data_IF_924648491411
#
_entry.id   IF_924648491411
#
_cell.length_a   1.000
_cell.length_b   1.000
_cell.length_c   1.000
_cell.angle_alpha   90.00
_cell.angle_beta   90.00
_cell.angle_gamma   90.00
#
_symmetry.space_group_name_H-M   'P 1'
#
loop_
_entity.id
_entity.type
_entity.pdbx_description
1 polymer ?
#
# COMPACT_ATOMS: atom_id res chain seq x y z
N UNK A 1 -5.44 0.21 -14.36
CA UNK A 1 -4.53 0.48 -14.15
C UNK A 1 -3.15 0.11 -14.05
N UNK A 2 -2.58 -0.46 -15.43
CA UNK A 2 -1.48 -1.38 -15.30
C UNK A 2 -0.30 -0.83 -15.97
N UNK A 3 -0.01 -0.11 -16.34
CA UNK A 3 0.73 0.64 -17.61
C UNK A 3 1.79 1.85 -17.10
N UNK A 4 1.91 2.16 -16.06
CA UNK A 4 3.21 3.69 -15.75
C UNK A 4 3.35 3.47 -14.90
N UNK A 5 3.93 2.10 -14.83
CA UNK A 5 5.50 1.22 -13.64
C UNK A 5 6.75 1.46 -14.02
N UNK A 6 7.39 2.41 -14.13
CA UNK A 6 9.14 3.00 -14.40
C UNK A 6 10.18 2.01 -13.16
N UNK A 7 10.87 1.41 -13.91
CA UNK A 7 12.06 0.78 -13.28
C UNK A 7 12.34 0.90 -11.80
N UNK A 8 11.71 0.42 -11.00
CA UNK A 8 12.30 0.26 -9.67
C UNK A 8 11.73 -1.17 -9.25
N UNK A 9 12.99 -2.38 -9.00
CA UNK A 9 12.58 -3.79 -9.05
C UNK A 9 12.29 -3.68 -7.37
N UNK A 10 10.99 -3.98 -7.15
CA UNK A 10 10.54 -4.68 -5.70
C UNK A 10 10.11 -4.16 -4.48
N UNK A 11 9.68 -3.10 -4.61
CA UNK A 11 9.14 -2.21 -3.46
C UNK A 11 8.78 -0.84 -3.78
N UNK A 12 7.29 -0.70 -3.90
CA UNK A 12 6.32 0.59 -4.41
C UNK A 12 5.17 0.80 -3.16
N UNK A 13 5.71 2.04 -2.65
CA UNK A 13 4.59 2.58 -1.80
C UNK A 13 4.40 3.81 -2.29
N UNK A 14 2.76 3.67 -2.42
CA UNK A 14 1.46 4.65 -3.04
C UNK A 14 0.76 5.15 -1.82
N UNK A 15 0.40 6.63 -1.94
CA UNK A 15 -0.40 7.08 -0.78
C UNK A 15 -1.32 7.59 -1.74
N UNK A 16 -2.63 7.49 -0.98
CA UNK A 16 -4.01 8.58 -1.15
C UNK A 16 -4.13 9.30 0.03
N UNK A 17 -4.43 9.98 0.26
CA UNK A 17 -5.93 11.18 1.35
C UNK A 17 -6.86 11.73 0.96
N UNK A 18 -7.96 10.96 1.34
CA UNK A 18 -9.49 11.21 1.07
C UNK A 18 -9.85 12.13 1.95
N UNK A 19 -10.55 12.84 2.46
CA UNK A 19 -11.78 13.70 3.17
C UNK A 19 -12.90 13.00 2.62
N UNK A 20 -13.82 12.60 3.75
CA UNK A 20 -15.24 12.68 3.54
C UNK A 20 -16.19 13.41 4.22
N UNK A 21 -16.44 14.39 3.43
CA UNK A 21 -17.52 15.62 4.21
C UNK A 21 -18.75 15.52 2.89
N UNK A 22 -20.05 15.86 4.33
CA UNK A 22 -21.09 15.94 3.82
C UNK A 22 -21.88 14.03 2.59
N UNK A 23 -20.67 13.35 2.93
CA UNK A 23 -21.22 12.05 2.22
C UNK A 23 -20.76 12.25 0.74
N UNK A 24 -19.80 12.94 0.45
CA UNK A 24 -18.92 12.92 -0.43
C UNK A 24 -17.67 13.30 0.01
N UNK A 25 -16.79 12.75 -1.39
CA UNK A 25 -15.21 12.25 -1.05
C UNK A 25 -14.48 13.70 -1.76
N UNK A 26 -13.25 13.67 -1.27
CA UNK A 26 -12.43 14.73 -1.71
C UNK A 26 -11.48 14.64 -1.40
N UNK A 27 -10.26 14.54 -3.08
CA UNK A 27 -9.13 13.98 -2.83
C UNK A 27 -7.94 15.59 -2.23
N UNK A 28 -7.80 14.78 -1.35
CA UNK A 28 -6.81 16.08 0.00
C UNK A 28 -4.89 16.37 -1.16
N UNK A 29 -4.53 15.55 -1.79
CA UNK A 29 -3.22 15.13 -2.31
C UNK A 29 -3.31 15.60 -3.86
N UNK A 30 -4.77 16.27 -4.15
CA UNK A 30 -4.75 16.89 -5.70
C UNK A 30 -4.20 17.74 -5.90
N UNK A 31 -3.00 17.66 -7.00
CA UNK A 31 -2.00 18.60 -7.50
C UNK A 31 -2.57 20.40 -7.96
N UNK A 32 -3.88 20.32 -7.65
CA UNK A 32 -4.36 21.52 -8.74
C UNK A 32 -3.97 23.05 -7.45
N UNK A 33 -3.29 24.01 -8.52
CA UNK A 33 -2.68 24.94 -7.73
C UNK A 33 -3.51 26.17 -6.78
N UNK A 34 -4.80 26.00 -7.43
CA UNK A 34 -5.91 27.15 -6.98
C UNK A 34 -7.01 26.31 -6.25
N UNK A 35 -6.94 25.68 -5.15
CA UNK A 35 -7.92 25.15 -4.34
C UNK A 35 -8.02 26.38 -3.21
N UNK A 36 -9.28 26.87 -3.45
CA UNK A 36 -9.22 28.12 -2.31
C UNK A 36 -10.29 27.64 -1.00
N UNK A 37 -11.58 26.48 -1.49
CA UNK A 37 -12.42 25.96 -0.79
C UNK A 37 -12.35 24.34 -0.99
N UNK A 38 -13.08 23.59 -0.27
CA UNK A 38 -12.87 22.06 -0.08
C UNK A 38 -13.84 21.69 -1.23
N UNK A 39 -15.24 22.14 -1.68
CA UNK A 39 -15.66 22.32 -2.85
C UNK A 39 -14.46 22.32 -4.15
N UNK A 40 -13.93 23.03 -3.92
CA UNK A 40 -13.15 23.09 -5.50
C UNK A 40 -12.35 21.72 -5.85
N UNK A 41 -12.17 21.13 -4.70
CA UNK A 41 -11.49 19.85 -4.88
C UNK A 41 -11.85 18.98 -5.84
N UNK A 42 -10.96 17.87 -6.77
CA UNK A 42 -11.79 16.93 -7.37
C UNK A 42 -12.86 15.53 -6.06
N UNK A 43 -13.75 15.83 -6.92
CA UNK A 43 -14.97 15.04 -6.28
C UNK A 43 -14.75 13.55 -6.60
N UNK A 44 -14.45 12.43 -5.24
CA UNK A 44 -13.58 11.17 -5.67
C UNK A 44 -15.15 10.22 -5.93
N UNK A 45 -15.14 9.71 -6.70
CA UNK A 45 -16.29 8.69 -7.42
C UNK A 45 -15.98 6.97 -7.19
N UNK A 46 -17.31 6.91 -6.28
CA UNK A 46 -17.08 5.27 -5.78
C UNK A 46 -17.31 4.48 -7.00
N UNK A 47 -16.65 3.51 -7.92
CA UNK A 47 -17.29 2.49 -8.25
C UNK A 47 -17.48 0.84 -7.98
N UNK A 48 -17.88 -0.27 -8.10
CA UNK A 48 -17.41 -1.04 -8.29
C UNK A 48 -17.47 -1.94 -9.34
N UNK A 49 -16.57 -2.94 -9.26
CA UNK A 49 -16.34 -4.01 -10.45
C UNK A 49 -16.93 -4.90 -10.26
N UNK A 50 -17.09 -5.89 -11.28
CA UNK A 50 -17.79 -7.13 -11.15
C UNK A 50 -17.48 -8.42 -10.32
N UNK A 51 -16.94 -8.00 -9.77
CA UNK A 51 -15.95 -9.28 -8.67
C UNK A 51 -16.38 -8.95 -7.15
N UNK A 52 -16.99 -7.45 -7.35
CA UNK A 52 -17.54 -6.40 -6.23
C UNK A 52 -16.69 -5.68 -5.51
N UNK A 53 -15.49 -5.59 -5.68
CA UNK A 53 -14.26 -4.53 -5.45
C UNK A 53 -14.72 -3.01 -5.60
N UNK A 54 -14.09 -2.34 -4.26
CA UNK A 54 -14.73 -0.60 -4.67
C UNK A 54 -13.63 -0.10 -5.15
N UNK A 55 -13.53 0.47 -5.90
CA UNK A 55 -12.70 1.43 -6.97
C UNK A 55 -13.02 3.07 -6.56
N UNK A 56 -11.63 3.71 -6.28
CA UNK A 56 -12.25 5.42 -5.96
C UNK A 56 -11.31 6.03 -7.51
N UNK A 57 -12.84 6.34 -7.76
CA UNK A 57 -11.78 7.11 -9.27
C UNK A 57 -11.78 8.47 -8.95
N UNK A 58 -10.53 9.65 -9.10
CA UNK A 58 -10.33 10.72 -9.21
C UNK A 58 -9.90 10.82 -8.16
N UNK A 59 -9.63 9.68 -6.97
CA UNK A 59 -8.14 9.80 -5.54
C UNK A 59 -6.93 9.77 -6.33
N UNK A 60 -5.98 10.61 -6.07
CA UNK A 60 -5.31 10.70 -6.59
C UNK A 60 -3.95 9.96 -5.81
N UNK A 61 -3.18 8.59 -6.90
CA UNK A 61 -2.16 8.08 -5.88
C UNK A 61 -0.47 8.25 -6.46
N UNK A 62 -0.60 9.00 -5.52
CA UNK A 62 1.07 9.66 -5.05
C UNK A 62 2.50 8.32 -4.74
N UNK A 63 3.26 8.21 -5.37
CA UNK A 63 4.46 7.37 -5.28
C UNK A 63 5.37 8.00 -3.64
N UNK A 64 5.71 7.02 -2.77
CA UNK A 64 6.26 7.34 -1.82
C UNK A 64 7.37 6.79 -1.88
N UNK A 65 9.15 6.83 -1.93
CA UNK A 65 9.86 6.10 -2.07
C UNK A 65 10.87 6.27 -0.35
N UNK A 66 11.07 6.78 0.09
CA UNK A 66 11.10 6.76 1.27
C UNK A 66 9.68 7.29 2.43
N UNK A 67 9.87 7.03 3.57
CA UNK A 67 9.03 7.24 4.71
C UNK A 67 8.50 8.67 4.94
N UNK A 68 10.16 9.70 4.92
CA UNK A 68 10.06 10.99 4.42
C UNK A 68 9.47 11.30 3.51
N UNK A 69 8.92 10.70 2.43
CA UNK A 69 7.66 11.37 1.08
C UNK A 69 6.52 10.86 1.80
N UNK A 70 6.22 9.86 2.67
CA UNK A 70 4.94 9.54 2.84
C UNK A 70 4.57 10.68 4.33
N UNK A 71 5.29 11.25 5.17
CA UNK A 71 5.22 11.67 6.25
C UNK A 71 5.02 13.59 5.54
N UNK A 72 5.54 13.78 4.17
CA UNK A 72 5.75 15.02 3.41
C UNK A 72 4.06 14.95 2.73
N UNK A 73 3.64 13.53 2.19
CA UNK A 73 1.87 14.07 2.01
C UNK A 73 1.02 13.80 2.81
N UNK A 74 1.29 13.31 3.95
CA UNK A 74 0.57 13.23 5.11
C UNK A 74 0.41 15.00 5.63
N UNK A 75 1.33 15.45 5.73
CA UNK A 75 1.64 17.11 5.86
C UNK A 75 0.91 17.43 5.26
N UNK A 76 0.86 17.94 3.98
CA UNK A 76 0.52 18.13 2.79
C UNK A 76 -0.77 18.43 2.91
N UNK A 77 -1.31 17.24 3.20
CA UNK A 77 -3.06 16.47 2.93
C UNK A 77 -3.68 17.92 4.18
N UNK A 78 -2.72 17.57 5.57
CA UNK A 78 -3.32 18.07 6.86
C UNK A 78 -3.50 19.63 6.50
N UNK A 79 -2.15 19.87 5.80
CA UNK A 79 -2.58 21.87 5.00
C UNK A 79 -3.46 21.68 4.47
N UNK A 80 -3.67 21.08 3.57
CA UNK A 80 -5.06 21.15 2.42
C UNK A 80 -6.17 21.23 3.30
N UNK A 81 -6.23 20.60 4.66
CA UNK A 81 -7.91 20.44 5.06
C UNK A 81 -8.08 21.56 5.70
N UNK A 82 -6.91 22.18 6.77
CA UNK A 82 -7.28 23.35 7.10
C UNK A 82 -7.01 24.49 6.30
N UNK A 83 -6.50 24.57 5.31
CA UNK A 83 -6.58 25.80 4.26
C UNK A 83 -8.19 25.71 3.88
N UNK A 84 -8.78 24.83 3.79
CA UNK A 84 -10.27 24.22 3.45
C UNK A 84 -11.55 24.85 4.52
N UNK A 85 -10.67 24.74 6.01
CA UNK A 85 -11.15 25.46 6.79
C UNK A 85 -11.95 27.14 6.94
N UNK A 86 -12.42 27.70 7.31
CA UNK A 86 -12.95 28.66 7.56
C UNK A 86 -13.79 29.16 8.52
N UNK A 87 -13.86 30.59 9.08
CA UNK A 87 -13.77 30.85 10.72
C UNK A 87 -15.31 30.10 11.08
N UNK A 88 -16.52 30.04 10.02
CA UNK A 88 -17.77 29.69 9.98
C UNK A 88 -18.04 28.48 9.69
N UNK A 89 -16.73 27.70 8.39
CA UNK A 89 -17.10 26.05 8.73
C UNK A 89 -16.07 25.67 9.56
N UNK A 90 -15.83 25.23 10.90
CA UNK A 90 -14.75 24.30 11.60
C UNK A 90 -15.07 22.65 10.91
N UNK A 91 -14.30 22.45 9.97
CA UNK A 91 -14.58 21.17 8.83
C UNK A 91 -13.92 20.49 9.11
N UNK A 92 -12.78 20.07 10.26
CA UNK A 92 -11.94 19.22 10.48
C UNK A 92 -12.80 18.33 11.55
N UNK A 93 -13.37 18.67 12.64
CA UNK A 93 -14.54 18.48 13.51
C UNK A 93 -15.31 17.63 13.16
N UNK A 94 -15.73 17.91 11.56
CA UNK A 94 -16.90 17.56 10.86
C UNK A 94 -16.73 16.80 9.63
N UNK A 95 -16.04 16.24 8.87
CA UNK A 95 -15.26 15.38 8.02
C UNK A 95 -14.53 14.39 8.84
N UNK A 96 -14.32 13.66 7.84
CA UNK A 96 -13.64 11.82 8.18
C UNK A 96 -12.53 11.92 7.44
N UNK A 97 -11.48 11.77 7.82
CA UNK A 97 -9.77 11.92 6.71
C UNK A 97 -9.54 10.31 6.86
N UNK A 98 -9.14 9.97 5.88
CA UNK A 98 -8.93 8.17 5.57
C UNK A 98 -7.48 8.60 4.57
N UNK A 99 -6.40 8.73 5.33
CA UNK A 99 -5.35 7.89 4.80
C UNK A 99 -4.84 6.70 4.19
N UNK A 100 -4.68 6.69 2.89
CA UNK A 100 -4.66 5.35 2.54
C UNK A 100 -3.09 4.89 1.88
N UNK A 101 -2.60 3.89 2.41
CA UNK A 101 -1.00 3.36 1.81
C UNK A 101 -1.49 1.88 1.15
N UNK A 102 -0.80 1.98 0.24
CA UNK A 102 -0.34 0.71 -0.36
C UNK A 102 0.97 0.35 -0.53
N UNK A 103 1.04 -0.90 -0.13
CA UNK A 103 2.69 -1.86 -0.25
C UNK A 103 2.80 -2.76 -0.95
N UNK A 104 3.74 -2.67 -2.05
CA UNK A 104 4.24 -3.45 -2.35
C UNK A 104 5.13 -4.29 -2.39
N UNK A 105 5.26 -5.63 -2.31
CA UNK A 105 6.69 -6.18 -2.45
C UNK A 105 6.62 -7.94 -3.05
N UNK A 106 7.52 -7.61 -3.80
CA UNK A 106 8.28 -8.81 -4.53
C UNK A 106 9.35 -9.62 -3.76
N UNK A 107 9.14 -10.77 -3.74
CA UNK A 107 10.72 -11.23 -3.44
C UNK A 107 11.55 -11.60 -4.40
N UNK A 108 12.73 -11.30 -3.80
CA UNK A 108 13.90 -11.51 -5.48
C UNK A 108 13.61 -12.80 -5.70
N UNK A 109 13.83 -13.29 -6.83
CA UNK A 109 13.30 -14.83 -7.91
C UNK A 109 12.34 -15.46 -7.43
N UNK A 110 11.08 -14.12 -7.06
CA UNK A 110 9.60 -14.64 -6.56
C UNK A 110 8.99 -13.95 -8.09
N UNK A 111 7.61 -14.77 -8.79
CA UNK A 111 6.76 -14.40 -9.43
C UNK A 111 5.62 -14.04 -8.67
N UNK A 112 5.85 -14.05 -7.26
CA UNK A 112 4.59 -13.51 -6.58
C UNK A 112 5.10 -12.20 -6.03
N UNK A 113 3.48 -11.35 -5.80
CA UNK A 113 3.83 -9.96 -5.62
C UNK A 113 3.03 -10.11 -4.31
N UNK A 114 3.25 -9.93 -3.35
CA UNK A 114 2.37 -9.06 -2.42
C UNK A 114 1.85 -7.83 -2.11
N UNK A 115 0.72 -7.80 -1.86
CA UNK A 115 0.21 -6.31 -1.65
C UNK A 115 -0.58 -6.34 -0.17
N UNK A 116 0.00 -5.00 0.32
CA UNK A 116 -0.67 -4.78 1.71
C UNK A 116 -1.28 -3.83 1.54
N UNK A 117 -2.64 -3.29 1.98
CA UNK A 117 -3.33 -1.72 2.22
C UNK A 117 -3.45 -1.28 3.54
N UNK A 118 -3.06 -0.47 3.70
CA UNK A 118 -3.36 0.45 5.20
C UNK A 118 -4.14 1.61 4.94
N UNK A 119 -4.88 1.37 6.42
CA UNK A 119 -5.76 2.61 6.31
C UNK A 119 -5.85 3.52 7.68
N UNK A 120 -5.16 4.72 7.52
CA UNK A 120 -5.06 5.23 8.37
C UNK A 120 -6.39 6.28 8.47
N UNK A 121 -7.97 6.25 9.72
CA UNK A 121 -8.75 6.84 9.60
C UNK A 121 -9.46 7.66 10.67
N UNK A 122 -9.53 9.04 10.48
CA UNK A 122 -9.69 9.91 11.71
C UNK A 122 -11.42 10.05 11.38
N UNK A 123 -11.99 9.83 12.44
CA UNK A 123 -13.11 9.92 12.51
C UNK A 123 -13.61 11.23 12.99
N UNK A 124 -14.58 12.14 12.38
CA UNK A 124 -15.72 13.11 12.41
C UNK A 124 -16.02 13.27 14.35
N UNK A 125 -16.22 13.71 15.10
CA UNK A 125 -16.58 14.06 16.48
C UNK A 125 -18.51 13.25 16.22
N UNK A 126 -18.22 12.34 17.38
CA UNK A 126 -19.57 11.28 17.44
C UNK A 126 -20.56 12.11 18.23
N UNK A 127 -20.49 13.47 18.73
CA UNK A 127 -21.11 13.87 19.92
C UNK A 127 -22.82 14.69 19.26
N UNK A 128 -23.46 14.13 20.09
CA UNK A 128 -25.20 15.10 19.40
C UNK A 128 -25.36 16.03 19.06
N UNK A 129 -25.99 16.55 18.72
CA UNK A 129 -26.07 17.91 17.67
C UNK A 129 -26.83 18.70 18.52
N UNK A 130 -27.91 17.83 19.22
CA UNK A 130 -29.22 18.57 20.17
C UNK A 130 -28.30 19.25 21.35
N UNK A 131 -27.38 19.41 21.46
CA UNK A 131 -26.47 19.97 23.12
C UNK A 131 -26.22 21.41 22.10
N UNK A 132 -25.97 21.29 21.06
CA UNK A 132 -25.20 22.51 19.73
C UNK A 132 -26.06 23.58 20.03
N UNK A 133 -26.99 23.84 19.59
CA UNK A 133 -28.38 24.59 19.61
C UNK A 133 -28.19 25.57 18.03
N UNK A 134 -27.45 24.93 17.06
CA UNK A 134 -27.52 25.38 15.80
C UNK A 134 -28.43 25.36 14.92
N UNK A 135 -28.74 26.23 14.34
CA UNK A 135 -29.97 26.47 13.17
C UNK A 135 -29.31 26.66 12.35
N UNK A 136 -29.88 26.39 10.77
CA UNK A 136 -29.87 26.49 9.15
C UNK A 136 -28.62 25.82 8.79
N UNK A 137 -28.30 25.98 8.07
CA UNK A 137 -27.01 24.90 7.06
C UNK A 137 -26.25 24.01 8.07
N UNK A 138 -25.92 24.59 8.77
CA UNK A 138 -24.81 23.99 10.29
C UNK A 138 -25.72 22.82 10.24
N UNK A 139 -27.13 22.96 10.65
CA UNK A 139 -27.67 21.81 11.30
C UNK A 139 -27.99 20.37 10.15
N UNK A 140 -28.32 20.84 8.72
CA UNK A 140 -28.19 19.97 7.89
C UNK A 140 -26.74 19.40 7.64
N UNK A 141 -25.39 19.92 8.07
CA UNK A 141 -24.10 19.51 7.66
C UNK A 141 -23.87 18.47 8.88
N UNK A 142 -24.31 18.93 10.69
CA UNK A 142 -24.11 18.21 10.99
C UNK A 142 -25.17 17.04 11.81
N UNK A 143 -26.08 16.62 10.62
CA UNK A 143 -26.65 15.82 9.87
C UNK A 143 -26.05 15.05 9.70
N UNK A 144 -25.65 15.23 8.42
CA UNK A 144 -24.83 14.74 7.72
C UNK A 144 -23.70 13.30 8.48
N UNK A 145 -22.54 14.18 9.12
CA UNK A 145 -21.68 13.58 10.14
C UNK A 145 -22.14 12.89 10.73
N UNK A 146 -23.61 13.10 11.44
CA UNK A 146 -24.11 11.19 12.41
C UNK A 146 -24.66 10.68 11.52
N UNK A 147 -24.98 10.51 10.17
CA UNK A 147 -25.54 10.02 9.56
C UNK A 147 -24.77 9.06 8.82
N UNK A 148 -23.46 9.50 8.55
CA UNK A 148 -22.21 8.79 8.45
C UNK A 148 -21.68 7.46 9.63
N UNK A 149 -21.56 8.56 10.63
CA UNK A 149 -21.36 7.29 11.71
C UNK A 149 -22.61 6.61 12.35
N UNK A 150 -23.82 6.88 11.82
CA UNK A 150 -24.86 6.18 12.06
C UNK A 150 -24.75 4.94 11.14
N UNK A 151 -24.23 5.16 9.93
CA UNK A 151 -24.45 3.80 8.93
C UNK A 151 -23.23 3.24 9.36
N UNK A 152 -21.94 3.48 9.80
CA UNK A 152 -20.72 2.74 10.26
C UNK A 152 -21.84 2.27 11.71
N UNK A 153 -22.71 2.33 12.53
CA UNK A 153 -23.21 1.55 13.19
C UNK A 153 -23.77 0.38 13.23
N UNK A 154 -24.85 0.75 11.97
CA UNK A 154 -25.80 -0.46 11.43
C UNK A 154 -24.80 -1.50 10.77
N UNK A 155 -23.91 -0.94 10.20
CA UNK A 155 -22.95 -1.72 9.54
C UNK A 155 -22.13 -3.13 10.70
N UNK A 156 -22.16 -2.35 11.59
CA UNK A 156 -20.87 -3.16 13.13
C UNK A 156 -22.01 -4.28 13.31
N UNK A 157 -23.60 -3.37 13.55
CA UNK A 157 -24.39 -4.39 14.08
C UNK A 157 -24.92 -5.92 12.86
N UNK A 158 -24.95 -5.10 12.29
CA UNK A 158 -25.37 -6.36 10.95
C UNK A 158 -23.95 -6.79 10.80
N UNK A 159 -22.96 -6.70 11.09
CA UNK A 159 -21.78 -8.00 10.94
C UNK A 159 -21.79 -8.85 12.05
N UNK A 160 -22.30 -8.23 13.45
CA UNK A 160 -22.25 -9.10 14.51
C UNK A 160 -24.08 -9.41 14.13
N UNK A 161 -24.85 -9.33 13.78
CA UNK A 161 -26.12 -10.32 13.65
C UNK A 161 -25.65 -11.35 12.33
N UNK A 162 -24.68 -11.39 11.58
CA UNK A 162 -24.01 -11.71 10.34
C UNK A 162 -23.61 -13.37 10.84
N UNK A 163 -22.68 -12.46 12.13
CA UNK A 163 -21.88 -13.59 12.67
C UNK A 163 -22.42 -14.93 13.45
N UNK A 164 -23.23 -14.19 14.12
CA UNK A 164 -25.01 -15.15 14.24
C UNK A 164 -25.98 -15.97 13.93
N UNK A 165 -25.79 -15.70 12.45
CA UNK A 165 -26.63 -16.21 11.41
C UNK A 165 -28.12 -15.56 11.44
N UNK A 166 -28.42 -14.41 11.55
CA UNK A 166 -29.22 -13.78 12.01
C UNK A 166 -29.81 -12.68 10.80
N UNK A 167 -28.57 -12.53 10.07
CA UNK A 167 -28.91 -11.63 8.65
C UNK A 167 -27.93 -11.66 7.95
N UNK A 168 -28.09 -12.03 6.68
CA UNK A 168 -27.14 -12.18 5.71
C UNK A 168 -26.59 -11.13 4.89
N UNK A 169 -27.41 -9.69 4.76
CA UNK A 169 -26.56 -8.61 4.13
C UNK A 169 -26.23 -7.96 5.24
N UNK A 170 -25.21 -7.02 4.42
CA UNK A 170 -24.59 -6.19 5.25
C UNK A 170 -24.58 -4.60 4.67
N UNK A 171 -25.51 -3.53 4.72
CA UNK A 171 -25.42 -2.26 4.28
C UNK A 171 -24.30 -1.83 3.88
N UNK A 172 -22.98 -1.79 3.50
CA UNK A 172 -21.83 -1.22 3.11
C UNK A 172 -22.47 0.30 2.21
N UNK A 173 -23.33 -0.32 1.49
CA UNK A 173 -23.21 1.07 0.17
C UNK A 173 -24.38 2.06 0.92
N UNK A 174 -24.44 2.32 1.92
CA UNK A 174 -25.41 3.42 2.51
C UNK A 174 -24.75 4.91 2.84
N UNK A 175 -23.41 4.66 2.84
CA UNK A 175 -22.22 5.87 2.83
C UNK A 175 -21.12 5.51 1.91
N UNK A 176 -20.29 6.55 1.84
CA UNK A 176 -19.27 6.56 1.08
C UNK A 176 -18.15 5.80 2.06
N UNK A 177 -17.93 6.44 3.52
CA UNK A 177 -17.29 5.63 3.95
C UNK A 177 -17.32 4.25 4.82
N UNK A 178 -18.76 4.22 4.58
CA UNK A 178 -19.02 2.30 5.03
C UNK A 178 -18.52 1.33 3.45
N UNK A 179 -18.34 2.17 2.49
CA UNK A 179 -18.47 1.32 1.31
C UNK A 179 -16.56 1.47 1.23
N UNK A 180 -15.80 2.26 1.75
CA UNK A 180 -14.62 2.52 1.36
C UNK A 180 -13.80 0.85 2.82
N UNK A 181 -14.29 1.40 3.56
CA UNK A 181 -14.46 0.29 4.73
C UNK A 181 -14.65 -1.23 4.88
N UNK A 182 -15.39 -1.25 3.62
CA UNK A 182 -15.89 -2.80 3.42
C UNK A 182 -14.86 -3.41 3.67
N UNK A 183 -13.61 -3.57 3.28
CA UNK A 183 -12.63 -4.55 3.61
C UNK A 183 -12.10 -4.53 4.95
N UNK A 184 -12.20 -3.57 5.62
CA UNK A 184 -11.84 -3.29 7.31
C UNK A 184 -12.66 -3.75 8.05
N UNK A 185 -13.65 -3.89 7.34
CA UNK A 185 -15.37 -4.14 8.58
C UNK A 185 -15.84 -5.31 7.87
N UNK A 186 -15.12 -6.54 8.74
CA UNK A 186 -16.07 -7.87 8.28
C UNK A 186 -14.98 -8.74 7.01
N UNK A 187 -13.69 -8.31 6.49
CA UNK A 187 -13.41 -8.48 5.08
C UNK A 187 -12.14 -8.74 5.87
N UNK A 188 -11.33 -8.99 4.57
CA UNK A 188 -9.63 -9.04 4.86
C UNK A 188 -8.74 -8.19 5.29
N UNK A 189 -8.93 -7.78 6.77
CA UNK A 189 -8.16 -6.74 7.32
C UNK A 189 -7.98 -6.66 8.50
N UNK A 190 -6.69 -6.72 9.25
CA UNK A 190 -6.16 -6.72 10.68
C UNK A 190 -7.07 -4.98 11.22
N UNK A 191 -8.06 -5.06 11.83
CA UNK A 191 -8.26 -4.02 12.19
C UNK A 191 -8.42 -3.28 13.63
N UNK A 192 -8.03 -2.68 13.69
CA UNK A 192 -7.35 -2.20 14.94
C UNK A 192 -8.58 -0.67 15.32
N UNK A 193 -9.94 -0.60 16.28
CA UNK A 193 -10.25 0.61 16.55
C UNK A 193 -9.44 1.35 18.13
N UNK A 194 -9.29 3.03 17.79
CA UNK A 194 -9.14 3.55 19.23
C UNK A 194 -10.19 4.13 19.63
N UNK A 195 -10.66 4.23 20.78
CA UNK A 195 -11.44 4.55 21.27
C UNK A 195 -11.09 6.17 21.63
N UNK A 196 -10.65 7.41 21.66
CA UNK A 196 -10.44 8.56 22.65
C UNK A 196 -11.89 9.06 23.50
N UNK A 197 -11.73 9.22 24.68
CA UNK A 197 -12.77 9.34 25.62
C UNK A 197 -12.49 10.35 26.25
N UNK A 198 -13.04 11.62 27.16
CA UNK A 198 -13.13 12.88 28.28
C UNK A 198 -13.27 12.51 29.17
N UNK A 199 -12.61 13.30 30.38
CA UNK A 199 -12.75 12.13 31.76
C UNK A 199 -13.43 13.91 32.32
N UNK A 200 -13.71 14.44 32.02
CA UNK A 200 -14.83 15.78 32.58
C UNK A 200 -15.92 15.33 32.71
N UNK A 201 -16.55 16.08 33.68
CA UNK A 201 -18.10 15.35 34.07
C UNK A 201 -19.27 15.48 32.69
N UNK A 202 -18.77 16.58 32.48
CA UNK A 202 -19.95 17.91 30.77
C UNK A 202 -19.85 16.50 29.50
N UNK A 203 -18.84 15.82 29.32
CA UNK A 203 -18.42 15.11 28.45
C UNK A 203 -18.90 12.83 28.76
N UNK A 204 -18.86 13.19 29.93
CA UNK A 204 -19.73 11.52 30.45
C UNK A 204 -19.90 10.53 29.70
N UNK A 205 -21.22 11.18 29.23
CA UNK A 205 -22.55 10.95 28.58
C UNK A 205 -21.75 10.23 26.97
N UNK A 206 -20.90 10.93 26.40
CA UNK A 206 -20.31 10.74 25.07
C UNK A 206 -19.18 9.72 25.34
N UNK A 207 -18.12 9.76 26.55
CA UNK A 207 -17.17 9.23 26.76
C UNK A 207 -17.77 7.64 27.32
N UNK A 208 -18.88 7.82 27.54
CA UNK A 208 -19.76 6.35 27.88
C UNK A 208 -20.18 5.91 26.58
N UNK A 209 -20.87 6.56 25.57
CA UNK A 209 -20.92 6.25 24.17
C UNK A 209 -20.02 5.61 23.61
N UNK A 210 -19.00 6.31 23.36
CA UNK A 210 -17.44 5.46 22.48
C UNK A 210 -17.53 4.46 23.01
N UNK A 211 -16.93 4.18 24.62
CA UNK A 211 -16.94 3.12 24.90
C UNK A 211 -18.19 2.06 24.70
N UNK A 212 -19.29 1.97 25.12
CA UNK A 212 -20.17 1.13 24.47
C UNK A 212 -19.79 0.85 22.61
N UNK A 213 -19.36 1.81 21.73
CA UNK A 213 -19.48 1.59 20.35
C UNK A 213 -18.25 0.73 20.08
N UNK A 214 -17.22 1.55 20.89
CA UNK A 214 -15.59 0.34 20.89
C UNK A 214 -16.21 -1.31 21.20
N UNK A 215 -16.84 -1.54 21.95
CA UNK A 215 -17.30 -2.88 22.34
C UNK A 215 -18.22 -3.67 21.47
N UNK A 216 -18.99 -2.90 20.36
CA UNK A 216 -19.49 -3.44 19.63
C UNK A 216 -18.46 -3.64 18.33
N UNK A 217 -18.05 -2.48 17.99
CA UNK A 217 -16.44 -3.13 17.62
C UNK A 217 -15.70 -4.75 17.56
N UNK A 218 -15.58 -4.14 18.67
CA UNK A 218 -14.42 -5.17 19.08
C UNK A 218 -15.38 -6.76 18.84
N UNK A 219 -16.80 -6.41 18.49
CA UNK A 219 -17.35 -7.87 18.42
C UNK A 219 -17.26 -8.34 17.16
N UNK A 220 -16.72 -7.62 16.00
CA UNK A 220 -16.55 -7.63 14.95
C UNK A 220 -15.20 -8.61 14.52
N UNK A 221 -15.70 -9.96 13.63
CA UNK A 221 -14.44 -10.97 13.07
C UNK A 221 -14.15 -10.51 11.66
N UNK A 222 -13.17 -10.00 11.69
CA UNK A 222 -12.53 -10.03 10.43
C UNK A 222 -11.06 -11.64 9.92
N UNK A 223 -11.40 -11.89 8.64
CA UNK A 223 -11.03 -12.82 8.43
C UNK A 223 -9.73 -12.49 7.61
N UNK A 224 -8.37 -12.46 8.18
CA UNK A 224 -6.94 -11.50 7.40
C UNK A 224 -6.09 -12.79 6.77
N UNK A 225 -6.09 -12.97 5.23
CA UNK A 225 -5.29 -13.78 4.50
C UNK A 225 -4.08 -12.85 4.49
N UNK A 226 -3.04 -13.18 3.62
CA UNK A 226 -2.22 -12.82 3.09
C UNK A 226 -2.68 -12.39 1.36
N UNK A 227 -1.85 -11.12 1.06
CA UNK A 227 -2.40 -11.18 -0.27
C UNK A 227 -1.52 -11.18 -1.30
N UNK A 228 -1.26 -12.41 -1.64
CA UNK A 228 -0.39 -12.81 -2.88
C UNK A 228 -0.40 -13.12 -4.32
N UNK A 229 -0.09 -12.62 -5.15
CA UNK A 229 -0.64 -12.34 -6.41
C UNK A 229 0.49 -13.55 -7.28
N UNK A 230 0.14 -13.98 -8.64
CA UNK A 230 1.17 -14.18 -9.86
C UNK A 230 0.95 -13.05 -10.27
N UNK A 231 2.32 -12.49 -10.62
CA UNK A 231 2.25 -11.10 -11.55
C UNK A 231 2.89 -11.94 -12.86
N UNK A 232 1.83 -11.46 -13.52
CA UNK A 232 2.36 -12.53 -15.21
C UNK A 232 3.41 -12.01 -15.58
N UNK A 233 3.99 -10.68 -15.45
CA UNK A 233 5.26 -9.90 -15.76
C UNK A 233 6.49 -10.60 -15.34
N UNK A 234 6.20 -10.72 -14.37
CA UNK A 234 7.28 -11.24 -13.61
C UNK A 234 7.59 -12.78 -13.73
N UNK A 235 6.54 -13.78 -13.94
CA UNK A 235 6.23 -14.98 -14.56
C UNK A 235 6.78 -15.20 -16.01
N UNK A 236 6.44 -14.29 -16.80
CA UNK A 236 6.67 -14.29 -18.36
C UNK A 236 8.27 -13.90 -18.18
N UNK A 237 8.90 -13.09 -17.55
CA UNK A 237 10.32 -12.76 -17.68
C UNK A 237 11.06 -13.35 -16.99
N UNK A 238 10.61 -13.94 -16.10
CA UNK A 238 11.69 -15.14 -15.46
C UNK A 238 11.39 -16.92 -16.43
N UNK A 239 10.75 -16.89 -17.06
CA UNK A 239 10.26 -18.14 -17.81
C UNK A 239 11.45 -18.06 -19.17
N UNK A 240 11.03 -16.50 -19.60
CA UNK A 240 11.90 -16.08 -20.69
C UNK A 240 13.53 -16.23 -20.77
N UNK A 241 14.18 -15.84 -18.95
CA UNK A 241 15.23 -15.98 -19.00
C UNK A 241 15.62 -17.66 -18.97
N UNK A 242 15.34 -18.19 -18.23
CA UNK A 242 15.31 -19.65 -17.93
C UNK A 242 15.05 -20.11 -19.46
N UNK A 243 14.02 -20.22 -20.64
CA UNK A 243 14.26 -20.33 -21.73
C UNK A 243 15.46 -19.98 -22.76
N UNK A 244 16.13 -18.65 -22.54
CA UNK A 244 17.39 -18.44 -22.53
C UNK A 244 18.36 -19.16 -22.10
N UNK A 245 18.79 -19.32 -20.88
CA UNK A 245 19.77 -20.07 -20.00
C UNK A 245 19.93 -21.35 -20.59
N UNK A 246 18.61 -22.06 -21.10
CA UNK A 246 18.38 -23.69 -21.20
C UNK A 246 18.85 -23.85 -22.79
N UNK A 247 18.63 -22.52 -23.67
CA UNK A 247 18.99 -22.80 -24.86
C UNK A 247 20.81 -22.81 -25.49
N UNK A 248 21.23 -22.04 -24.00
CA UNK A 248 23.05 -22.23 -24.25
C UNK A 248 22.85 -22.99 -23.62
N UNK A 249 22.52 -23.63 -23.01
CA UNK A 249 23.03 -24.86 -22.16
C UNK A 249 23.31 -25.96 -23.25
N UNK A 250 21.96 -26.09 -23.99
CA UNK A 250 21.74 -27.09 -24.87
C UNK A 250 22.41 -26.92 -26.24
N UNK A 251 23.36 -25.54 -26.48
CA UNK A 251 24.09 -25.31 -27.45
C UNK A 251 25.50 -25.46 -27.28
N UNK A 252 25.77 -25.30 -25.85
CA UNK A 252 26.96 -26.07 -25.13
C UNK A 252 27.01 -28.04 -25.51
N UNK A 253 25.84 -28.10 -25.07
CA UNK A 253 25.99 -29.78 -24.64
C UNK A 253 25.53 -30.35 -26.29
N UNK A 254 24.61 -30.35 -27.02
CA UNK A 254 24.44 -30.70 -28.61
C UNK A 254 25.87 -30.47 -29.40
N UNK A 255 26.80 -29.87 -28.95
CA UNK A 255 28.04 -29.29 -29.87
C UNK A 255 27.71 -28.75 -31.10
N UNK A 256 28.60 -27.98 -31.62
CA UNK A 256 28.35 -27.11 -32.94
C UNK A 256 28.79 -28.70 -33.94
N UNK A 257 27.52 -29.31 -34.27
CA UNK A 257 27.60 -30.59 -35.27
C UNK A 257 28.42 -29.67 -36.86
N UNK A 258 28.30 -28.27 -36.58
CA UNK A 258 29.45 -27.59 -37.77
C UNK A 258 31.15 -27.09 -37.17
N UNK A 259 31.25 -27.60 -35.77
CA UNK A 259 32.87 -27.23 -34.76
C UNK A 259 33.40 -27.76 -35.75
N UNK A 260 33.98 -27.52 -37.35
CA UNK A 260 35.54 -27.20 -37.59
C UNK A 260 36.21 -28.11 -36.72
N UNK A 261 37.01 -29.44 -37.11
CA UNK A 261 37.52 -30.11 -36.12
C UNK A 261 38.99 -29.57 -36.30
N UNK A 262 39.04 -29.30 -34.84
CA UNK A 262 40.69 -28.70 -34.47
C UNK A 262 41.40 -29.47 -35.11
N UNK A 263 42.24 -28.34 -36.25
CA UNK A 263 43.45 -29.25 -37.20
C UNK A 263 44.65 -29.42 -35.82
N UNK A 264 45.12 -30.20 -36.40
CA UNK A 264 46.49 -30.53 -35.33
C UNK A 264 47.88 -29.48 -35.03
N UNK A 265 47.58 -28.58 -36.07
CA UNK A 265 48.37 -26.92 -35.97
C UNK A 265 47.75 -26.35 -34.49
N UNK A 266 46.48 -26.40 -34.91
CA UNK A 266 45.53 -25.02 -33.83
C UNK A 266 45.42 -26.20 -32.19
N UNK A 267 45.59 -27.01 -31.98
CA UNK A 267 45.99 -28.04 -31.04
C UNK A 267 46.94 -27.92 -30.05
N UNK A 268 47.93 -27.37 -31.35
CA UNK A 268 49.46 -27.86 -30.51
C UNK A 268 49.95 -25.86 -30.21
N UNK A 269 49.04 -25.65 -30.88
CA UNK A 269 49.36 -23.92 -30.75
C UNK A 269 48.39 -23.49 -29.32
N UNK A 270 47.24 -23.99 -29.03
CA UNK A 270 46.53 -24.07 -27.62
C UNK A 270 47.46 -24.53 -26.63
N UNK A 271 48.11 -25.74 -26.96
CA UNK A 271 48.62 -26.66 -25.68
C UNK A 271 50.07 -25.41 -25.64
N UNK A 272 50.64 -25.35 -26.27
CA UNK A 272 51.41 -23.77 -26.08
C UNK A 272 50.92 -22.77 -25.30
N UNK A 273 50.06 -22.31 -25.52
CA UNK A 273 49.26 -21.01 -24.63
C UNK A 273 48.88 -21.56 -23.44
N UNK A 274 48.33 -22.80 -23.21
CA UNK A 274 47.99 -22.95 -21.91
C UNK A 274 49.42 -23.66 -21.19
N UNK A 275 50.17 -24.30 -21.70
CA UNK A 275 51.75 -24.21 -21.08
C UNK A 275 52.04 -23.05 -20.78
N UNK A 276 51.90 -22.15 -21.20
CA UNK A 276 52.51 -20.63 -21.41
C UNK A 276 51.93 -19.86 -20.21
N UNK A 277 50.61 -20.24 -19.72
CA UNK A 277 50.14 -20.04 -18.71
C UNK A 277 50.44 -20.58 -17.42
N UNK A 278 50.65 -21.87 -17.51
CA UNK A 278 50.87 -22.78 -16.06
C UNK A 278 51.89 -22.66 -15.99
N UNK A 279 53.01 -22.59 -16.63
CA UNK A 279 54.68 -22.09 -16.39
C UNK A 279 54.62 -20.43 -15.61
N UNK A 280 53.99 -19.39 -15.99
CA UNK A 280 53.66 -17.85 -16.11
C UNK A 280 53.26 -18.07 -14.75
N UNK A 281 51.99 -18.67 -13.96
CA UNK A 281 51.67 -19.18 -13.22
C UNK A 281 52.08 -19.54 -11.77
N UNK A 282 53.21 -20.53 -12.20
CA UNK A 282 54.14 -20.96 -11.80
C UNK A 282 54.94 -20.03 -11.05
N UNK A 283 55.59 -19.45 -11.87
CA UNK A 283 56.73 -18.23 -12.02
C UNK A 283 56.47 -17.18 -10.99
N UNK A 284 55.00 -16.73 -10.89
CA UNK A 284 54.38 -15.57 -10.24
C UNK A 284 54.07 -16.36 -9.10
N UNK A 285 53.53 -17.39 -8.67
CA UNK A 285 53.59 -18.25 -7.44
C UNK A 285 54.95 -18.44 -6.61
N UNK A 286 55.89 -18.94 -7.14
CA UNK A 286 57.36 -18.80 -6.82
C UNK A 286 58.29 -17.87 -6.43
N UNK A 287 57.87 -16.95 -7.38
CA UNK A 287 58.27 -15.29 -6.84
C UNK A 287 57.45 -14.54 -5.32
N UNK A 288 56.23 -14.78 -5.84
CA UNK A 288 55.70 -14.76 -4.61
C UNK A 288 55.99 -15.35 -3.26
N UNK A 289 56.08 -16.86 -3.08
CA UNK A 289 56.65 -17.36 -1.89
C UNK A 289 58.55 -17.00 -1.60
N UNK A 290 58.89 -16.85 -2.49
CA UNK A 290 60.30 -16.05 -2.12
C UNK A 290 60.60 -14.44 -1.86
N UNK A 291 59.35 -13.72 -2.49
CA UNK A 291 58.88 -12.26 -1.60
C UNK A 291 58.54 -12.67 0.05
N UNK A 292 57.54 -13.55 0.26
CA UNK A 292 57.20 -13.90 1.52
C UNK A 292 58.54 -14.79 2.39
N UNK A 293 59.36 -15.43 1.86
CA UNK A 293 60.27 -16.12 2.67
C UNK A 293 61.09 -15.29 2.86
N UNK A 294 61.95 -13.70 1.80
CA UNK A 294 62.55 -12.72 2.00
C UNK A 294 61.90 -11.53 3.74
N UNK A 295 60.62 -11.57 3.22
CA UNK A 295 60.20 -10.95 4.58
C UNK A 295 60.14 -12.07 6.03
N UNK A 296 60.37 -12.98 5.78
CA UNK A 296 60.15 -13.87 6.97
C UNK A 296 61.56 -13.90 7.97
N UNK A 297 62.59 -13.85 6.43
CA UNK A 297 63.95 -14.22 7.33
C UNK A 297 64.48 -12.90 7.49
N UNK A 298 64.38 -11.51 7.56
CA UNK A 298 64.57 -10.45 8.57
C UNK A 298 63.79 -10.34 10.03
N UNK A 299 65.06 -11.09 10.42
CA UNK A 299 65.07 -10.83 11.97
C UNK A 299 66.76 -11.45 11.98
#
# INVERSE_FOLDING_TARGET
MASAWGKHFGRGMFISYLEIYNNDGYDLLSREEHTAKLEDLPKVQLREDEDGNIHLRNLSVNMAQKEEDALNLLFLGDTNRVVAETPMNDVSTRSHCMFIMWVESTQANSDTVRRAKLHLVDLAGSERISKSGVEGDLQKEARYINLSLHYLEQVIVALHERSSGARHHVPYRNSMMTSVLRDSLGGNCKTVMVGTAAIEDRHLEESISTCRFAQRVAAIKNNATINEELDPALLIRRLKKEVAELKDELTLLNGDENAETLTDEDKKELRNLVQGYVVQQAVCKSQGLLAEFCKAVKW
#
